data_IF_215165367393
#
_entry.id   IF_215165367393
#
_cell.length_a   1.000
_cell.length_b   1.000
_cell.length_c   1.000
_cell.angle_alpha   90.00
_cell.angle_beta   90.00
_cell.angle_gamma   90.00
#
_symmetry.space_group_name_H-M   'P 1'
#
loop_
_entity.id
_entity.type
_entity.pdbx_description
1 polymer ?
#
# COMPACT_ATOMS: atom_id res chain seq x y z
N UNK A 1 -9.29 -12.39 -18.43
CA UNK A 1 -10.16 -11.85 -18.28
C UNK A 1 -11.26 -10.95 -19.74
N UNK A 2 -12.65 -11.24 -19.28
CA UNK A 2 -13.69 -10.89 -20.18
C UNK A 2 -13.64 -9.26 -19.76
N UNK A 3 -14.12 -8.73 -20.39
CA UNK A 3 -15.06 -7.37 -20.68
C UNK A 3 -15.55 -7.06 -19.28
N UNK A 4 -16.55 -8.09 -19.27
CA UNK A 4 -17.48 -7.88 -18.06
C UNK A 4 -16.47 -7.56 -16.45
N UNK A 5 -15.52 -9.14 -16.62
CA UNK A 5 -14.64 -8.72 -15.48
C UNK A 5 -14.00 -7.67 -15.36
N UNK A 6 -13.76 -6.84 -16.41
CA UNK A 6 -12.72 -5.67 -16.44
C UNK A 6 -13.49 -4.66 -15.90
N UNK A 7 -15.10 -4.66 -16.37
CA UNK A 7 -15.68 -3.35 -15.51
C UNK A 7 -15.90 -3.27 -13.97
N UNK A 8 -16.25 -4.99 -13.46
CA UNK A 8 -16.44 -4.80 -12.45
C UNK A 8 -15.39 -4.60 -11.87
N UNK A 9 -13.97 -4.95 -11.92
CA UNK A 9 -12.87 -4.65 -11.20
C UNK A 9 -12.68 -3.02 -11.21
N UNK A 10 -13.26 -1.91 -12.23
CA UNK A 10 -13.39 -0.77 -12.04
C UNK A 10 -14.38 -0.28 -10.95
N UNK A 11 -15.78 -1.08 -11.69
CA UNK A 11 -16.50 -0.95 -10.03
C UNK A 11 -16.15 -0.99 -8.55
N UNK A 12 -15.34 -1.85 -8.72
CA UNK A 12 -14.97 -2.34 -7.55
C UNK A 12 -13.90 -1.15 -7.02
N UNK A 13 -12.93 -1.01 -7.93
CA UNK A 13 -12.06 0.01 -7.67
C UNK A 13 -12.99 1.92 -7.81
N UNK A 14 -13.97 1.92 -7.80
CA UNK A 14 -14.63 2.68 -8.29
C UNK A 14 -14.12 4.14 -9.02
N UNK A 15 -13.28 3.54 -10.20
CA UNK A 15 -12.49 3.95 -10.91
C UNK A 15 -13.13 3.65 -12.95
N UNK A 16 -13.88 3.45 -12.93
CA UNK A 16 -14.79 4.28 -14.14
C UNK A 16 -14.83 5.43 -14.70
N UNK A 17 -15.05 6.23 -14.13
CA UNK A 17 -15.23 7.85 -14.60
C UNK A 17 -13.42 7.67 -14.92
N UNK A 18 -12.54 7.34 -14.27
CA UNK A 18 -11.25 7.90 -14.82
C UNK A 18 -10.53 7.20 -15.47
N UNK A 19 -11.14 5.71 -15.62
CA UNK A 19 -10.80 5.41 -16.51
C UNK A 19 -11.49 5.78 -17.88
N UNK A 20 -13.26 6.49 -17.88
CA UNK A 20 -13.54 6.44 -19.12
C UNK A 20 -12.82 7.59 -19.83
N UNK A 21 -12.38 9.25 -18.99
CA UNK A 21 -11.45 9.97 -19.22
C UNK A 21 -9.83 9.47 -19.66
N UNK A 22 -9.55 8.53 -19.40
CA UNK A 22 -8.15 8.21 -19.78
C UNK A 22 -8.06 7.53 -21.12
N UNK A 23 -8.75 6.96 -21.55
CA UNK A 23 -8.65 5.61 -22.10
C UNK A 23 -10.35 5.86 -23.28
N UNK A 24 -10.09 6.52 -24.04
CA UNK A 24 -11.33 6.70 -24.81
C UNK A 24 -11.33 5.72 -26.20
N UNK A 25 -11.08 4.52 -25.85
CA UNK A 25 -11.08 3.19 -26.12
C UNK A 25 -12.05 1.91 -25.52
N UNK A 26 -12.04 1.11 -26.02
CA UNK A 26 -12.97 0.07 -24.80
C UNK A 26 -12.15 -0.52 -23.72
N UNK A 27 -12.67 -1.41 -22.97
CA UNK A 27 -12.18 -2.05 -22.20
C UNK A 27 -10.66 -3.20 -22.29
N UNK A 28 -9.82 -2.81 -21.74
CA UNK A 28 -8.26 -3.95 -21.70
C UNK A 28 -7.89 -4.25 -21.13
N UNK A 29 -7.18 -4.97 -20.64
CA UNK A 29 -6.81 -5.16 -19.04
C UNK A 29 -5.73 -4.58 -19.01
N UNK A 30 -4.55 -4.30 -19.84
CA UNK A 30 -3.52 -3.85 -18.98
C UNK A 30 -3.65 -2.63 -18.89
N UNK A 31 -4.66 -1.24 -19.19
CA UNK A 31 -5.27 0.08 -18.85
C UNK A 31 -6.13 -0.03 -17.62
N UNK A 32 -6.81 -1.16 -17.57
CA UNK A 32 -7.50 -1.20 -16.02
C UNK A 32 -6.61 -1.45 -15.28
N UNK A 33 -5.43 -2.56 -15.38
CA UNK A 33 -5.14 -2.93 -14.50
C UNK A 33 -3.94 -1.57 -13.82
N UNK A 34 -3.32 -0.98 -14.24
CA UNK A 34 -2.33 0.26 -14.43
C UNK A 34 -3.29 1.06 -13.96
N UNK A 35 -4.57 1.38 -13.83
CA UNK A 35 -4.97 2.52 -13.55
C UNK A 35 -5.26 2.25 -11.77
N UNK A 36 -5.87 0.67 -11.44
CA UNK A 36 -5.92 0.13 -10.20
C UNK A 36 -5.41 0.20 -9.17
N UNK A 37 -3.44 -0.97 -10.15
CA UNK A 37 -2.44 -0.77 -9.23
C UNK A 37 -1.64 -0.07 -9.53
N UNK A 38 -1.23 0.56 -10.18
CA UNK A 38 0.04 1.25 -10.50
C UNK A 38 -0.42 2.71 -10.34
N UNK A 39 -1.49 3.22 -10.98
CA UNK A 39 -1.37 5.24 -11.31
C UNK A 39 -1.80 5.99 -9.59
N UNK A 40 -0.18 6.60 -9.66
CA UNK A 40 0.05 7.29 -8.28
C UNK A 40 -0.88 8.32 -8.20
N UNK A 41 -1.78 8.95 -9.47
CA UNK A 41 -2.24 9.56 -9.04
C UNK A 41 -4.09 9.73 -9.10
N UNK A 42 -4.15 8.42 -9.08
CA UNK A 42 -5.41 7.57 -8.64
C UNK A 42 -5.38 7.41 -6.97
N UNK A 43 -6.57 7.91 -5.97
CA UNK A 43 -6.53 7.35 -4.47
C UNK A 43 -6.94 6.08 -4.41
N UNK A 44 -7.67 5.67 -5.26
CA UNK A 44 -7.83 4.24 -5.08
C UNK A 44 -7.05 2.66 -5.42
N UNK A 45 -6.18 3.35 -6.32
CA UNK A 45 -4.81 2.65 -6.63
C UNK A 45 -4.00 2.14 -5.41
N UNK A 46 -3.46 0.67 -6.07
CA UNK A 46 -2.55 -0.12 -4.75
C UNK A 46 -1.14 1.58 -4.85
N UNK A 47 -0.50 1.46 -5.50
CA UNK A 47 0.57 2.56 -5.65
C UNK A 47 0.34 3.90 -4.62
N UNK A 48 -0.82 4.39 -4.62
CA UNK A 48 -1.03 5.44 -4.40
C UNK A 48 -1.44 5.71 -2.64
N UNK A 49 -2.13 4.18 -2.69
CA UNK A 49 -2.46 3.70 -1.24
C UNK A 49 -1.12 3.22 -0.54
N UNK A 50 -0.08 2.17 -0.99
CA UNK A 50 1.09 2.29 -0.50
C UNK A 50 1.81 3.06 0.07
N UNK A 51 2.07 4.08 -1.02
CA UNK A 51 3.29 5.40 -0.56
C UNK A 51 2.26 6.38 0.32
N UNK A 52 0.57 6.31 0.25
CA UNK A 52 0.23 7.06 1.70
C UNK A 52 0.26 6.30 2.74
N UNK A 53 0.15 5.06 2.74
CA UNK A 53 0.59 4.41 4.33
C UNK A 53 2.06 4.52 4.80
N UNK A 54 3.04 4.06 3.44
CA UNK A 54 4.32 4.48 4.40
C UNK A 54 4.63 5.57 4.96
N UNK A 55 4.27 7.12 4.21
CA UNK A 55 4.51 8.38 4.70
C UNK A 55 3.79 7.89 6.10
N UNK A 56 2.78 7.95 6.02
CA UNK A 56 2.08 7.60 7.72
C UNK A 56 3.14 7.27 8.45
N UNK A 57 3.63 6.01 7.94
CA UNK A 57 4.51 5.47 8.72
C UNK A 57 5.88 5.77 9.60
N UNK A 58 6.17 6.70 8.60
CA UNK A 58 7.45 7.82 8.49
C UNK A 58 7.10 8.66 9.33
N UNK A 59 5.52 9.39 10.08
CA UNK A 59 5.79 9.92 10.55
C UNK A 59 5.09 9.53 12.07
N UNK A 60 5.53 8.14 12.50
CA UNK A 60 5.33 7.57 13.42
C UNK A 60 6.09 7.55 14.11
N UNK A 61 6.28 7.38 15.78
CA UNK A 61 7.72 7.49 17.32
C UNK A 61 8.38 5.85 16.70
N UNK A 62 9.33 6.41 16.44
CA UNK A 62 10.54 4.72 16.35
C UNK A 62 10.80 5.22 18.00
N UNK A 63 10.97 3.95 18.81
CA UNK A 63 10.72 3.76 20.07
C UNK A 63 12.83 3.21 19.71
N UNK A 64 13.58 2.68 19.01
CA UNK A 64 14.58 1.55 18.59
C UNK A 64 15.35 2.83 18.24
N UNK A 65 16.26 3.52 18.89
CA UNK A 65 17.23 4.45 18.50
C UNK A 65 18.86 3.79 18.05
N UNK A 66 18.55 2.51 17.22
CA UNK A 66 19.48 2.04 16.82
C UNK A 66 19.52 2.32 15.77
N UNK A 67 18.70 2.68 14.26
CA UNK A 67 18.69 3.37 13.06
C UNK A 67 18.59 1.94 12.19
N UNK A 68 17.85 1.03 12.96
CA UNK A 68 17.26 -0.05 12.15
C UNK A 68 15.22 0.23 11.69
N UNK A 69 15.19 -0.50 10.52
CA UNK A 69 14.07 -0.37 10.61
C UNK A 69 13.19 -1.41 11.46
N UNK A 70 12.11 -0.61 12.12
CA UNK A 70 10.92 -1.67 12.78
C UNK A 70 10.48 -2.67 11.72
N UNK A 71 9.34 -3.61 12.04
CA UNK A 71 8.96 -4.08 10.97
C UNK A 71 7.88 -3.69 10.32
N UNK A 72 6.82 -2.78 10.87
CA UNK A 72 6.32 -1.90 9.99
C UNK A 72 6.67 -1.25 9.13
N UNK A 73 8.29 -1.15 9.25
CA UNK A 73 9.10 -0.04 8.26
C UNK A 73 9.22 -0.75 7.21
N UNK A 74 10.06 -1.61 7.74
CA UNK A 74 10.21 -2.83 6.49
C UNK A 74 9.25 -3.57 5.74
N UNK A 75 8.08 -3.92 5.93
CA UNK A 75 7.20 -4.46 5.42
C UNK A 75 6.54 -3.41 4.21
N UNK A 76 6.61 -2.01 4.60
CA UNK A 76 6.57 -0.63 3.89
C UNK A 76 7.14 -0.53 2.86
N UNK A 77 8.63 -0.63 2.85
CA UNK A 77 9.60 -0.58 2.10
C UNK A 77 9.19 -1.89 1.15
N UNK A 78 9.33 -2.69 1.43
CA UNK A 78 9.23 -3.99 -0.03
C UNK A 78 7.84 -3.65 -0.83
N UNK A 79 7.06 -3.49 0.61
CA UNK A 79 6.02 -2.68 -0.80
C UNK A 79 5.99 -2.27 -1.75
N UNK A 80 6.49 -0.83 -1.12
CA UNK A 80 7.02 0.18 -2.44
C UNK A 80 8.01 -0.13 -3.48
N UNK A 81 8.89 -1.28 -3.17
CA UNK A 81 9.73 -2.27 -4.08
C UNK A 81 9.25 -2.46 -5.26
N UNK A 82 7.68 -3.46 -4.62
CA UNK A 82 7.37 -4.35 -5.37
C UNK A 82 6.40 -3.37 -6.48
N UNK A 83 5.79 -2.53 -5.78
CA UNK A 83 5.13 -1.63 -7.06
C UNK A 83 5.26 -0.82 -8.18
N UNK A 84 6.71 0.54 -7.39
CA UNK A 84 7.56 0.85 -8.47
C UNK A 84 8.19 0.18 -9.21
N UNK A 85 8.52 -1.01 -8.94
CA UNK A 85 9.23 -1.42 -10.16
C UNK A 85 8.48 -2.79 -10.75
N UNK A 86 7.22 -2.89 -10.58
CA UNK A 86 6.28 -3.57 -11.15
C UNK A 86 6.24 -2.96 -12.47
N UNK A 87 5.37 -3.78 -13.81
CA UNK A 87 4.56 -2.88 -14.70
C UNK A 87 3.25 -3.89 -14.58
N UNK A 88 2.03 -3.15 -15.40
CA UNK A 88 0.84 -3.64 -15.25
C UNK A 88 0.89 -4.84 -16.68
N UNK A 89 1.39 -5.04 -17.25
CA UNK A 89 1.44 -6.59 -17.93
C UNK A 89 2.20 -7.09 -17.03
N UNK A 90 3.24 -6.96 -16.32
CA UNK A 90 3.93 -8.10 -15.16
C UNK A 90 3.09 -8.84 -14.09
N UNK A 91 2.21 -7.76 -13.79
CA UNK A 91 1.49 -8.10 -12.54
C UNK A 91 0.77 -9.29 -12.99
N UNK A 92 0.40 -10.53 -12.29
CA UNK A 92 -0.03 -11.59 -11.95
C UNK A 92 -0.53 -11.98 -10.81
N UNK A 93 -0.97 -12.97 -10.81
CA UNK A 93 -1.59 -13.68 -9.40
C UNK A 93 -0.35 -13.87 -8.34
N UNK A 94 0.48 -13.94 -8.72
CA UNK A 94 1.76 -14.52 -7.50
C UNK A 94 2.13 -13.00 -6.92
N UNK A 95 1.92 -12.02 -7.45
CA UNK A 95 3.15 -10.62 -7.45
C UNK A 95 1.39 -10.29 -6.58
N UNK A 96 0.32 -10.30 -6.87
CA UNK A 96 -0.58 -9.60 -6.19
C UNK A 96 -0.74 -10.26 -4.78
N UNK A 97 -1.02 -11.77 -4.85
CA UNK A 97 -0.90 -12.38 -3.80
C UNK A 97 0.49 -12.17 -2.95
N UNK A 98 1.42 -11.38 -2.96
CA UNK A 98 2.86 -11.64 -2.33
C UNK A 98 2.56 -9.99 -1.95
N UNK A 99 1.98 -8.82 -2.41
CA UNK A 99 0.56 -7.71 -1.69
C UNK A 99 -0.03 -7.83 -1.00
N UNK A 100 -0.79 -8.68 -1.17
CA UNK A 100 -1.64 -9.06 -0.26
C UNK A 100 -1.22 -9.50 1.17
N UNK A 101 -0.23 -10.44 1.20
CA UNK A 101 0.34 -11.04 2.34
C UNK A 101 0.74 -10.12 3.37
N UNK A 102 2.24 -9.51 2.36
CA UNK A 102 2.61 -8.00 2.99
C UNK A 102 1.71 -6.91 3.79
N UNK A 103 0.92 -6.60 2.96
CA UNK A 103 -0.52 -6.23 3.57
C UNK A 103 -0.96 -6.34 4.94
N UNK A 104 -1.49 -7.29 5.07
CA UNK A 104 -1.74 -8.22 6.55
C UNK A 104 -0.44 -8.41 7.05
N UNK A 105 0.48 -8.98 6.66
CA UNK A 105 1.74 -8.41 7.85
C UNK A 105 2.13 -6.94 8.02
N UNK A 106 1.96 -6.46 7.47
CA UNK A 106 2.33 -4.77 7.36
C UNK A 106 0.86 -4.33 8.88
N UNK A 107 -0.38 -4.82 9.06
CA UNK A 107 -1.72 -4.17 9.39
C UNK A 107 -1.13 -5.01 10.94
N UNK A 108 -0.73 -5.95 11.11
CA UNK A 108 -0.23 -6.87 11.92
C UNK A 108 0.81 -6.48 12.75
N UNK A 109 1.84 -5.87 12.03
CA UNK A 109 2.77 -5.04 12.65
C UNK A 109 2.33 -3.70 13.22
N UNK A 110 1.43 -3.11 12.68
CA UNK A 110 1.17 -2.17 12.97
C UNK A 110 0.05 -1.98 14.40
N UNK A 111 -0.77 -3.20 13.88
CA UNK A 111 -1.69 -3.39 15.35
C UNK A 111 -0.70 -3.85 16.46
N UNK A 112 0.42 -4.64 16.25
CA UNK A 112 1.17 -5.01 17.66
C UNK A 112 1.69 -3.33 17.97
N UNK A 113 2.41 -2.62 17.37
CA UNK A 113 3.29 -1.27 18.04
C UNK A 113 2.43 -0.90 18.43
N UNK A 114 1.18 -0.33 17.68
CA UNK A 114 0.44 0.76 18.61
C UNK A 114 -0.77 0.59 18.97
N UNK A 115 -1.78 -0.70 19.19
CA UNK A 115 -2.82 -1.11 19.67
C UNK A 115 -2.94 -2.01 20.71
N UNK A 116 -2.04 -3.39 20.33
CA UNK A 116 -2.29 -4.34 21.38
C UNK A 116 -1.11 -4.48 22.81
N UNK A 117 0.19 -3.48 22.60
CA UNK A 117 0.76 -3.63 23.70
C UNK A 117 0.83 -2.27 24.43
N UNK A 118 -0.47 -2.09 25.03
CA UNK A 118 -1.46 -0.60 25.59
C UNK A 118 -0.43 -0.33 26.70
N UNK A 119 -0.29 0.18 26.31
CA UNK A 119 0.67 1.46 26.98
C UNK A 119 2.28 1.31 27.68
N UNK A 120 3.14 0.08 27.14
CA UNK A 120 4.53 -0.04 27.42
C UNK A 120 4.90 2.03 26.84
N UNK A 121 4.91 2.38 28.10
CA UNK A 121 4.80 4.11 28.05
C UNK A 121 5.35 4.46 26.56
N UNK A 122 5.64 5.26 25.84
CA UNK A 122 6.04 5.71 24.77
C UNK A 122 7.15 6.38 25.80
N UNK A 123 8.44 5.76 25.56
CA UNK A 123 9.33 6.59 26.52
C UNK A 123 9.36 7.49 25.75
N UNK A 124 9.05 8.61 26.90
CA UNK A 124 9.15 10.08 25.99
C UNK A 124 10.58 10.14 26.14
N UNK A 125 11.82 10.19 25.30
CA UNK A 125 13.04 10.77 25.04
C UNK A 125 12.97 12.38 25.80
N UNK A 126 13.20 12.90 26.96
CA UNK A 126 12.91 13.42 27.35
C UNK A 126 12.56 13.76 29.10
N UNK A 127 12.36 13.51 29.72
CA UNK A 127 12.02 13.41 31.16
C UNK A 127 12.81 13.17 31.91
N UNK A 128 14.09 13.74 31.99
CA UNK A 128 15.05 13.52 32.97
C UNK A 128 14.84 14.25 34.38
N UNK A 129 14.83 13.56 35.21
CA UNK A 129 14.43 13.78 36.67
C UNK A 129 14.79 14.87 37.09
N UNK A 130 13.92 16.08 37.45
CA UNK A 130 14.48 17.30 38.32
C UNK A 130 13.29 17.10 39.51
#
# INVERSE_FOLDING_TARGET
ASGDDLSTLLDLADSQISYRQRYLTGLARVPVVDLVALDPNNPRSLAYQIVRICEHLGQLPVLEDDGMEEPQQAQGTVLQAIITTATAAALDDDILGDVERRLFQLSEAIARRYFLQGAEPLRAAGMVLA
#
